data_IF_469538125141
#
_entry.id   IF_469538125141
#
_cell.length_a   1.000
_cell.length_b   1.000
_cell.length_c   1.000
_cell.angle_alpha   90.00
_cell.angle_beta   90.00
_cell.angle_gamma   90.00
#
_symmetry.space_group_name_H-M   'P 1'
#
loop_
_entity.id
_entity.type
_entity.pdbx_description
1 polymer ?
#
# COMPACT_ATOMS: atom_id res chain seq x y z
N UNK A 1 3.27 -13.72 -9.37
CA UNK A 1 4.84 -13.73 -9.33
C UNK A 1 5.50 -14.01 -10.48
N UNK A 2 7.04 -13.41 -10.70
CA UNK A 2 7.43 -13.79 -11.94
C UNK A 2 8.81 -14.22 -11.29
N UNK A 3 9.39 -15.38 -10.98
CA UNK A 3 10.45 -15.25 -10.16
C UNK A 3 10.56 -14.72 -8.89
N UNK A 4 11.67 -13.66 -8.46
CA UNK A 4 11.89 -12.74 -7.40
C UNK A 4 11.17 -11.32 -7.48
N UNK A 5 10.25 -11.72 -8.49
CA UNK A 5 9.38 -10.30 -8.92
C UNK A 5 7.96 -10.21 -8.39
N UNK A 6 7.71 -9.41 -7.62
CA UNK A 6 6.25 -9.95 -7.02
C UNK A 6 5.78 -8.28 -7.06
N UNK A 7 4.68 -8.57 -7.85
CA UNK A 7 3.27 -7.81 -7.70
C UNK A 7 2.55 -7.74 -6.60
N UNK A 8 2.02 -7.06 -5.99
CA UNK A 8 1.03 -6.86 -4.89
C UNK A 8 -0.08 -5.78 -5.43
N UNK A 9 -1.14 -5.73 -6.02
CA UNK A 9 -2.33 -5.15 -6.37
C UNK A 9 -3.19 -5.10 -4.92
N UNK A 10 -3.60 -3.72 -4.54
CA UNK A 10 -4.01 -3.48 -3.54
C UNK A 10 -5.17 -2.59 -3.85
N UNK A 11 -6.58 -2.25 -3.63
CA UNK A 11 -7.57 -1.43 -3.53
C UNK A 11 -7.38 -0.48 -2.12
N UNK A 12 -8.04 0.58 -1.79
CA UNK A 12 -8.25 1.40 -0.88
C UNK A 12 -9.96 2.06 -0.98
N UNK A 13 -10.36 1.26 -0.22
CA UNK A 13 -12.10 1.99 -0.03
C UNK A 13 -12.41 2.02 1.67
N UNK A 14 -12.52 3.68 2.20
CA UNK A 14 -12.14 4.00 3.32
C UNK A 14 -13.26 3.06 4.23
N UNK A 15 -13.01 2.47 5.20
CA UNK A 15 -11.24 2.90 6.18
C UNK A 15 -10.70 1.36 5.71
N UNK A 16 -10.91 0.67 4.77
CA UNK A 16 -9.97 -0.49 4.25
C UNK A 16 -9.10 -0.52 3.21
N UNK A 17 -7.89 -1.36 3.33
CA UNK A 17 -7.73 -2.00 2.28
C UNK A 17 -7.77 -3.14 2.13
N UNK A 18 -8.39 -3.39 0.85
CA UNK A 18 -8.92 -4.96 0.10
C UNK A 18 -7.96 -6.35 0.37
N UNK A 19 -6.48 -6.33 1.32
CA UNK A 19 -5.54 -6.87 1.60
C UNK A 19 -5.20 -6.86 2.91
N UNK A 20 -5.95 -7.60 3.84
CA UNK A 20 -4.97 -7.36 5.62
C UNK A 20 -3.64 -7.69 5.73
N UNK A 21 -2.67 -8.63 5.29
CA UNK A 21 -1.83 -9.15 4.95
C UNK A 21 -1.07 -9.67 3.59
N UNK A 22 0.18 -9.18 3.13
CA UNK A 22 0.69 -10.14 2.11
C UNK A 22 1.69 -10.46 2.26
N UNK A 23 2.27 -12.06 1.67
CA UNK A 23 3.37 -12.75 1.82
C UNK A 23 4.38 -12.83 0.93
N UNK A 24 6.01 -11.89 1.59
CA UNK A 24 6.77 -11.74 0.50
C UNK A 24 8.07 -12.43 1.16
N UNK A 25 9.10 -12.61 0.11
CA UNK A 25 10.74 -13.29 0.48
C UNK A 25 11.87 -12.19 0.63
N UNK A 26 12.38 -12.37 1.54
CA UNK A 26 13.90 -11.92 1.38
C UNK A 26 14.48 -12.00 0.38
N UNK A 27 14.69 -10.65 -0.77
CA UNK A 27 15.24 -10.64 -2.32
C UNK A 27 14.29 -10.45 -3.02
N UNK A 28 13.03 -10.65 -2.43
CA UNK A 28 11.57 -10.13 -3.53
C UNK A 28 12.12 -8.25 -4.03
N UNK A 29 11.79 -8.35 -5.55
CA UNK A 29 11.82 -6.80 -5.98
C UNK A 29 10.09 -6.81 -5.90
N UNK A 30 9.60 -5.86 -5.01
CA UNK A 30 7.96 -5.47 -4.56
C UNK A 30 7.71 -4.90 -5.56
N UNK A 31 6.99 -4.84 -6.56
CA UNK A 31 5.80 -3.54 -6.90
C UNK A 31 4.35 -3.30 -5.90
N UNK A 32 4.15 -2.47 -5.20
CA UNK A 32 3.26 -2.54 -4.53
C UNK A 32 2.30 -1.46 -5.58
N UNK A 33 1.08 -1.74 -5.72
CA UNK A 33 0.05 -1.13 -7.05
C UNK A 33 -0.87 -0.50 -6.33
N UNK A 34 -1.33 0.50 -5.69
CA UNK A 34 -2.33 0.66 -4.99
C UNK A 34 -3.74 1.73 -5.85
N UNK A 35 -5.17 1.36 -6.14
CA UNK A 35 -5.65 2.20 -6.24
C UNK A 35 -6.97 2.42 -5.60
N UNK A 36 -7.28 4.05 -5.17
CA UNK A 36 -8.42 4.32 -4.48
C UNK A 36 -9.30 4.05 -5.29
N UNK A 37 -10.56 3.15 -4.60
CA UNK A 37 -11.79 3.50 -5.05
C UNK A 37 -12.78 4.55 -4.88
N UNK A 38 -12.58 5.02 -3.47
CA UNK A 38 -13.72 5.85 -3.13
C UNK A 38 -14.33 7.11 -4.36
N UNK A 39 -15.03 7.16 -4.49
CA UNK A 39 -15.74 8.23 -5.51
C UNK A 39 -16.31 9.67 -4.93
N UNK A 40 -16.04 10.02 -3.60
CA UNK A 40 -16.11 11.04 -2.58
C UNK A 40 -15.03 12.03 -2.93
N UNK A 41 -15.25 13.27 -3.80
CA UNK A 41 -13.88 14.16 -3.82
C UNK A 41 -13.44 14.53 -1.86
N UNK A 42 -11.48 14.97 -2.33
CA UNK A 42 -11.02 15.28 -1.15
C UNK A 42 -10.83 13.78 -0.06
N UNK A 43 -11.60 12.62 -0.97
CA UNK A 43 -11.27 11.25 -0.14
C UNK A 43 -10.08 10.63 -0.31
N UNK A 44 -8.33 11.33 -0.19
CA UNK A 44 -7.35 11.10 0.04
C UNK A 44 -6.90 9.58 0.51
N UNK A 45 -6.23 8.99 0.07
CA UNK A 45 -5.72 8.14 1.57
C UNK A 45 -4.40 8.02 1.25
N UNK A 46 -3.30 7.49 2.55
CA UNK A 46 -1.91 7.29 2.46
C UNK A 46 -1.88 6.14 2.28
N UNK A 47 -1.02 5.63 2.01
CA UNK A 47 0.08 4.35 2.39
C UNK A 47 1.52 4.27 2.88
N UNK A 48 2.11 4.07 3.67
CA UNK A 48 2.93 3.97 3.93
C UNK A 48 4.02 2.82 4.89
N UNK A 49 5.06 2.34 4.55
CA UNK A 49 5.71 1.60 5.07
C UNK A 49 6.94 1.98 5.50
N UNK A 50 7.02 2.31 6.80
CA UNK A 50 8.30 3.00 7.46
C UNK A 50 9.22 3.26 7.47
N UNK A 51 10.05 1.72 7.50
CA UNK A 51 10.93 0.51 7.74
C UNK A 51 11.74 0.72 6.11
N UNK A 52 11.01 0.97 5.09
CA UNK A 52 11.30 1.12 3.71
C UNK A 52 11.45 2.93 3.56
N UNK A 53 11.12 3.63 4.45
CA UNK A 53 11.11 5.25 3.73
C UNK A 53 10.15 5.17 2.30
N UNK A 54 8.59 4.20 2.52
CA UNK A 54 7.61 4.23 1.64
C UNK A 54 6.41 5.18 2.13
N UNK A 55 6.02 6.35 1.84
CA UNK A 55 5.26 6.99 1.79
C UNK A 55 4.64 7.85 0.50
N UNK A 56 3.37 7.63 0.62
CA UNK A 56 2.58 8.34 -1.16
C UNK A 56 1.39 8.42 -0.89
N UNK A 57 0.47 9.37 -1.36
CA UNK A 57 -0.88 9.56 -1.27
C UNK A 57 -1.61 9.34 -2.71
N UNK A 58 -2.89 8.19 -2.60
CA UNK A 58 -3.31 8.26 -3.71
C UNK A 58 -4.64 8.92 -3.55
N UNK A 59 -5.36 9.98 -4.88
CA UNK A 59 -6.64 10.51 -4.30
C UNK A 59 -7.48 9.67 -5.39
N UNK A 60 -8.97 10.09 -5.17
CA UNK A 60 -10.17 8.99 -5.47
C UNK A 60 -9.70 8.91 -6.96
N UNK A 61 -10.02 7.60 -7.26
CA UNK A 61 -10.03 7.19 -8.73
C UNK A 61 -8.51 7.40 -9.14
N UNK A 62 -7.59 7.27 -8.67
CA UNK A 62 -6.00 7.54 -8.55
C UNK A 62 -5.51 5.89 -8.11
N UNK A 63 -4.32 5.47 -9.17
CA UNK A 63 -3.49 4.21 -9.01
C UNK A 63 -2.41 4.94 -8.75
N UNK A 64 -1.39 4.37 -7.69
CA UNK A 64 0.43 4.59 -7.55
C UNK A 64 0.80 3.08 -7.39
N UNK A 65 2.13 3.38 -7.42
CA UNK A 65 3.10 2.09 -7.49
C UNK A 65 4.41 2.84 -6.32
N UNK A 66 4.58 1.56 -6.65
CA UNK A 66 6.01 2.13 -5.86
C UNK A 66 7.09 0.33 -5.87
N UNK A 67 8.04 0.47 -6.28
CA UNK A 67 8.94 -0.40 -6.21
C UNK A 67 9.69 -1.00 -5.19
N UNK A 68 9.87 -1.60 -4.52
CA UNK A 68 11.19 -1.63 -3.23
C UNK A 68 11.38 -3.16 -3.37
N UNK A 69 12.89 -3.28 -2.40
CA UNK A 69 13.47 -4.79 -2.63
C UNK A 69 13.15 -5.06 -0.68
N UNK A 70 12.98 -6.16 -0.36
CA UNK A 70 12.47 -6.99 0.64
C UNK A 70 14.21 -7.16 0.98
N UNK A 71 14.73 -6.31 1.73
CA UNK A 71 16.35 -6.28 2.54
C UNK A 71 16.33 -7.26 3.76
N UNK A 72 15.38 -7.16 4.39
CA UNK A 72 15.01 -7.61 6.35
C UNK A 72 14.25 -9.21 6.02
N UNK A 73 14.20 -10.11 6.43
CA UNK A 73 13.10 -10.64 7.06
C UNK A 73 12.32 -9.62 8.72
N UNK A 74 10.86 -10.16 8.06
CA UNK A 74 10.03 -9.26 9.55
C UNK A 74 8.77 -9.18 9.24
N UNK A 75 8.07 -8.64 10.22
CA UNK A 75 7.00 -7.94 10.04
C UNK A 75 7.31 -6.40 9.68
N UNK A 76 6.29 -6.15 8.63
CA UNK A 76 6.23 -4.59 8.42
C UNK A 76 4.93 -4.41 8.06
N UNK A 77 4.25 -3.17 8.82
CA UNK A 77 3.03 -2.18 9.17
C UNK A 77 3.01 -1.44 7.57
N UNK A 78 1.75 -1.59 6.97
CA UNK A 78 1.78 -0.93 5.97
C UNK A 78 0.36 -0.13 6.46
N UNK A 79 0.13 1.10 6.59
CA UNK A 79 -1.01 1.55 6.98
C UNK A 79 -1.41 2.64 6.33
N UNK A 80 -2.72 3.65 6.46
CA UNK A 80 -3.17 5.07 5.55
C UNK A 80 -2.51 6.03 6.90
N UNK A 81 -1.51 6.70 5.76
CA UNK A 81 -1.15 8.25 6.80
C UNK A 81 -2.09 9.45 6.91
N UNK A 82 -3.36 9.33 6.06
CA UNK A 82 -4.16 10.09 5.50
C UNK A 82 -5.44 9.90 6.76
N UNK A 83 -6.30 10.96 7.10
CA UNK A 83 -7.22 10.77 8.02
C UNK A 83 -8.03 10.76 7.10
N UNK A 84 -8.51 9.50 6.72
CA UNK A 84 -9.88 8.85 5.15
C UNK A 84 -11.04 8.60 5.69
N UNK A 85 -11.20 8.47 7.03
CA UNK A 85 -12.63 7.99 7.92
C UNK A 85 -12.09 7.89 9.43
N UNK A 86 -12.94 7.91 10.15
CA UNK A 86 -12.98 8.18 11.68
C UNK A 86 -12.24 6.97 12.25
N UNK A 87 -12.43 6.06 11.74
CA UNK A 87 -11.44 4.73 11.73
C UNK A 87 -9.90 4.12 10.91
N UNK A 88 -9.20 5.74 10.66
CA UNK A 88 -8.28 5.46 9.74
C UNK A 88 -7.28 4.60 10.51
N UNK A 89 -6.92 4.43 11.80
CA UNK A 89 -5.99 3.82 12.62
C UNK A 89 -6.48 2.00 12.72
#
# INVERSE_FOLDING_TARGET
>A
RNGNKVSVKLTSQAPTFSLREFKVKKGDEVTLILTNLDKVEDLTHGFAIPKYDIQFIVNPQETKSVTFVVDKPGVYWCYCTNFCHAMHL
#
